data_IF_660031066274
#
_entry.id   IF_660031066274
#
_cell.length_a   1.000
_cell.length_b   1.000
_cell.length_c   1.000
_cell.angle_alpha   90.00
_cell.angle_beta   90.00
_cell.angle_gamma   90.00
#
_symmetry.space_group_name_H-M   'P 1'
#
loop_
_entity.id
_entity.type
_entity.pdbx_description
1 polymer ?
#
# COMPACT_ATOMS: atom_id res chain seq x y z
N UNK A 1 -4.10 -17.17 -7.69
CA UNK A 1 -4.87 -16.19 -6.64
C UNK A 1 -5.55 -14.78 -7.62
N UNK A 2 -6.93 -15.06 -7.15
CA UNK A 2 -7.11 -13.20 -7.61
C UNK A 2 -7.23 -12.16 -6.80
N UNK A 3 -6.72 -11.44 -7.21
CA UNK A 3 -6.07 -9.82 -6.76
C UNK A 3 -7.06 -8.79 -7.56
N UNK A 4 -7.04 -7.96 -6.53
CA UNK A 4 -8.25 -6.86 -7.11
C UNK A 4 -7.13 -5.63 -6.93
N UNK A 5 -7.04 -4.79 -7.79
CA UNK A 5 -5.82 -3.88 -7.49
C UNK A 5 -6.81 -2.33 -7.76
N UNK A 6 -6.55 -1.61 -7.00
CA UNK A 6 -7.72 -0.35 -6.94
C UNK A 6 -6.53 1.49 -6.42
N UNK A 7 -6.41 2.09 -6.92
CA UNK A 7 -6.18 3.21 -6.99
C UNK A 7 -7.59 4.04 -5.62
N UNK A 8 -7.10 4.80 -4.46
CA UNK A 8 -7.92 5.42 -3.54
C UNK A 8 -7.87 6.79 -3.36
N UNK A 9 -8.84 7.81 -3.14
CA UNK A 9 -8.78 8.96 -2.98
C UNK A 9 -10.03 9.50 -2.61
N UNK A 10 -9.84 10.38 -1.33
CA UNK A 10 -10.87 10.98 -0.67
C UNK A 10 -10.54 12.38 -0.97
N UNK A 11 -10.86 13.20 -1.28
CA UNK A 11 -10.94 14.73 -0.72
C UNK A 11 -9.25 15.00 -1.33
N UNK A 12 -8.80 14.60 -2.30
CA UNK A 12 -7.43 14.74 -2.60
C UNK A 12 -6.34 14.00 -1.78
N UNK A 13 -6.86 13.44 -0.64
CA UNK A 13 -5.87 12.29 -0.24
C UNK A 13 -6.03 10.96 -0.60
N UNK A 14 -4.62 10.59 -1.05
CA UNK A 14 -4.70 9.28 -1.94
C UNK A 14 -3.85 8.49 -0.91
N UNK A 15 -3.88 7.08 -1.29
CA UNK A 15 -2.79 5.95 -1.49
C UNK A 15 -3.04 5.66 -3.46
N UNK A 16 -1.88 5.11 -3.42
CA UNK A 16 -1.42 4.90 -5.15
C UNK A 16 -1.88 3.18 -5.22
N UNK A 17 -1.88 2.49 -4.47
CA UNK A 17 -2.20 0.91 -4.79
C UNK A 17 -2.98 0.50 -3.18
N UNK A 18 -4.36 -0.29 -3.71
CA UNK A 18 -4.78 -0.80 -2.99
C UNK A 18 -4.74 -2.30 -3.24
N UNK A 19 -4.37 -3.33 -2.20
CA UNK A 19 -4.21 -4.89 -3.09
C UNK A 19 -5.80 -5.16 -2.19
N UNK A 20 -6.41 -5.99 -2.76
CA UNK A 20 -7.12 -6.92 -2.12
C UNK A 20 -7.13 -8.49 -2.73
N UNK A 21 -7.53 -9.30 -1.85
CA UNK A 21 -7.50 -10.73 -1.57
C UNK A 21 -8.27 -11.18 -0.93
N UNK A 22 -9.33 -11.87 -1.28
CA UNK A 22 -10.15 -12.38 -0.38
C UNK A 22 -11.25 -11.57 0.46
N UNK A 23 -11.43 -11.24 2.09
CA UNK A 23 -11.63 -10.09 2.62
C UNK A 23 -10.68 -9.26 2.61
N UNK A 24 -9.10 -9.53 2.83
CA UNK A 24 -8.22 -8.73 3.23
C UNK A 24 -7.74 -7.81 2.50
N UNK A 25 -7.19 -6.34 2.88
CA UNK A 25 -6.67 -5.77 1.79
C UNK A 25 -5.81 -4.74 2.53
N UNK A 26 -4.42 -4.82 1.64
CA UNK A 26 -3.04 -4.05 1.98
C UNK A 26 -2.95 -2.68 1.03
N UNK A 27 -2.42 -1.67 1.86
CA UNK A 27 -2.12 -0.47 0.96
C UNK A 27 -0.69 -0.16 0.89
N UNK A 28 -0.37 0.13 -0.72
CA UNK A 28 0.66 0.80 -0.88
C UNK A 28 0.94 1.82 -1.17
N UNK A 29 2.29 2.92 -0.62
CA UNK A 29 2.82 3.81 -1.36
C UNK A 29 4.30 3.99 -2.00
N UNK A 30 4.32 4.47 -3.07
CA UNK A 30 5.63 4.46 -3.92
C UNK A 30 6.25 5.69 -4.05
N UNK A 31 7.74 5.64 -3.28
CA UNK A 31 8.06 6.60 -2.88
C UNK A 31 9.77 6.61 -3.82
N UNK A 32 10.10 7.39 -4.62
CA UNK A 32 11.23 7.36 -5.35
C UNK A 32 12.36 8.59 -5.20
N UNK A 33 12.21 9.22 -3.90
CA UNK A 33 12.85 10.49 -3.47
C UNK A 33 12.58 11.22 -1.88
N UNK A 34 12.37 12.55 -1.66
CA UNK A 34 12.56 12.99 -0.84
C UNK A 34 11.01 12.47 -0.06
N UNK A 35 10.95 12.39 1.29
CA UNK A 35 9.83 12.74 1.87
C UNK A 35 9.05 13.40 2.03
N UNK A 36 7.91 13.20 1.20
CA UNK A 36 6.55 13.72 1.44
C UNK A 36 5.38 12.83 2.49
N UNK A 37 5.35 13.71 3.86
CA UNK A 37 4.21 12.90 4.50
C UNK A 37 3.04 13.30 3.53
N UNK A 38 2.38 11.90 3.30
CA UNK A 38 0.89 11.69 2.68
C UNK A 38 -0.21 11.02 3.62
N UNK A 39 -0.93 12.32 4.25
CA UNK A 39 -2.22 12.07 5.19
C UNK A 39 -3.00 11.11 4.34
N UNK A 40 -3.01 10.52 3.18
CA UNK A 40 -4.22 9.90 3.14
C UNK A 40 -3.63 8.23 3.11
N UNK A 41 -2.64 7.93 3.18
CA UNK A 41 -2.16 6.61 4.12
C UNK A 41 -2.78 6.27 5.66
N UNK A 42 -2.69 7.58 6.49
CA UNK A 42 -3.48 7.58 7.62
C UNK A 42 -5.00 7.44 7.81
N UNK A 43 -5.82 8.53 6.92
CA UNK A 43 -6.83 8.29 6.86
C UNK A 43 -7.28 6.72 6.05
N UNK A 44 -6.87 6.54 5.39
CA UNK A 44 -7.20 5.20 4.84
C UNK A 44 -7.01 4.35 5.53
N UNK A 45 -5.98 4.31 6.66
CA UNK A 45 -5.65 3.04 7.77
C UNK A 45 -6.78 3.54 9.11
N UNK A 46 -7.47 4.60 9.00
CA UNK A 46 -8.15 4.48 10.27
C UNK A 46 -10.04 4.04 9.49
N UNK A 47 -9.78 4.57 8.19
CA UNK A 47 -11.17 4.07 7.74
C UNK A 47 -11.40 2.51 7.54
N UNK A 48 -10.64 1.73 7.05
CA UNK A 48 -10.98 1.21 6.26
C UNK A 48 -9.66 -0.58 6.69
N UNK A 49 -9.00 0.14 7.89
CA UNK A 49 -8.14 -1.10 9.11
C UNK A 49 -7.75 -2.27 7.77
N UNK A 50 -7.34 -1.80 7.40
CA UNK A 50 -6.04 -2.96 6.27
C UNK A 50 -5.00 -3.50 7.27
N UNK A 51 -5.13 -5.06 6.23
CA UNK A 51 -4.42 -5.77 7.00
C UNK A 51 -2.88 -5.17 7.22
N UNK A 52 -2.16 -4.50 6.06
CA UNK A 52 -0.57 -4.10 6.17
C UNK A 52 -0.90 -2.62 5.45
N UNK A 53 0.02 -2.38 5.70
CA UNK A 53 0.10 -0.60 5.10
C UNK A 53 2.10 -0.73 4.64
N UNK A 54 2.06 -0.63 4.04
CA UNK A 54 3.34 -0.77 2.86
C UNK A 54 3.98 0.38 2.46
N UNK A 55 4.94 1.19 2.70
CA UNK A 55 6.22 2.00 2.17
C UNK A 55 7.03 1.16 1.11
N UNK A 56 6.85 1.50 -0.63
CA UNK A 56 7.71 0.94 -1.18
C UNK A 56 9.33 2.08 -2.03
N UNK A 57 10.30 1.73 -1.75
CA UNK A 57 11.36 2.65 -2.05
C UNK A 57 11.73 3.17 -1.01
N UNK A 58 11.93 4.70 -0.49
CA UNK A 58 12.71 5.22 0.18
C UNK A 58 12.13 4.71 1.47
N UNK A 59 12.76 4.42 2.38
CA UNK A 59 12.25 4.14 3.77
C UNK A 59 11.33 3.34 4.24
N UNK A 60 11.21 2.25 3.44
CA UNK A 60 10.20 1.35 3.08
C UNK A 60 11.03 -0.18 2.51
N UNK A 61 9.79 -0.84 2.06
CA UNK A 61 10.35 -1.79 1.10
C UNK A 61 11.49 -1.41 -0.21
N UNK A 62 12.40 -1.96 -0.46
CA UNK A 62 13.18 -1.75 -1.41
C UNK A 62 12.69 -2.06 -2.48
N UNK A 63 12.76 -1.42 -3.84
CA UNK A 63 12.23 -1.63 -4.95
C UNK A 63 12.42 -2.86 -5.65
N UNK A 64 13.78 -3.80 -5.48
CA UNK A 64 14.17 -4.77 -6.34
C UNK A 64 13.18 -5.65 -5.25
N UNK A 65 13.54 -5.67 -4.08
CA UNK A 65 12.80 -6.49 -2.90
C UNK A 65 11.82 -6.89 -3.22
N UNK A 66 10.32 -5.70 -3.45
CA UNK A 66 9.21 -5.14 -3.33
C UNK A 66 8.89 -6.45 -4.86
N UNK A 67 9.63 -5.68 -5.80
CA UNK A 67 9.33 -6.80 -7.24
C UNK A 67 9.43 -8.03 -7.35
N UNK A 68 10.46 -8.44 -6.40
CA UNK A 68 10.76 -9.84 -6.46
C UNK A 68 10.31 -10.37 -5.64
N UNK A 69 8.73 -10.18 -4.89
CA UNK A 69 8.29 -10.84 -3.79
C UNK A 69 7.22 -11.14 -4.81
N UNK A 70 6.39 -12.01 -3.94
CA UNK A 70 5.65 -13.02 -4.27
C UNK A 70 4.26 -11.95 -3.24
N UNK A 71 3.55 -11.17 -4.34
CA UNK A 71 1.88 -10.67 -4.23
C UNK A 71 1.46 -11.07 -2.57
N UNK A 72 1.15 -12.65 -2.53
CA UNK A 72 0.54 -12.97 -1.36
C UNK A 72 1.33 -12.85 -0.07
N UNK A 73 2.67 -12.33 0.26
CA UNK A 73 3.42 -12.57 0.75
C UNK A 73 3.04 -11.23 1.83
N UNK A 74 2.49 -9.96 1.26
CA UNK A 74 1.63 -8.88 1.83
C UNK A 74 0.61 -8.94 2.45
N UNK A 75 0.59 -10.00 3.09
CA UNK A 75 -1.04 -10.41 3.13
C UNK A 75 -0.76 -11.11 4.77
N UNK A 76 1.02 -11.27 4.71
CA UNK A 76 1.20 -12.41 5.79
C UNK A 76 2.43 -11.65 6.77
N UNK A 77 3.00 -10.42 6.19
CA UNK A 77 4.10 -9.86 6.68
C UNK A 77 3.65 -9.15 8.15
#
# INVERSE_FOLDING_TARGET
>A
YRFNVYYWNQGGFEVDYVIEKGNDIVAIEVKSGKESVNKGLSIFNEEFHPRGVYLVGTNGIPFENFLSMNPAELFQL
#
